data_IF_804179303093
#
_entry.id   IF_804179303093
#
_cell.length_a   1.000
_cell.length_b   1.000
_cell.length_c   1.000
_cell.angle_alpha   90.00
_cell.angle_beta   90.00
_cell.angle_gamma   90.00
#
_symmetry.space_group_name_H-M   'P 1'
#
loop_
_entity.id
_entity.type
_entity.pdbx_description
1 polymer ?
#
# COMPACT_ATOMS: atom_id res chain seq x y z
N UNK A 1 2.42 20.93 14.55
CA UNK A 1 1.35 19.52 13.62
C UNK A 1 2.59 19.36 12.96
N UNK A 2 3.76 19.37 12.60
CA UNK A 2 4.78 19.14 11.80
C UNK A 2 5.64 17.34 12.54
N UNK A 3 5.74 17.86 14.28
CA UNK A 3 6.23 16.93 14.65
C UNK A 3 6.48 15.28 14.81
N UNK A 4 4.82 14.78 14.54
CA UNK A 4 4.72 13.13 13.98
C UNK A 4 5.28 12.60 12.68
N UNK A 5 5.00 13.56 12.03
CA UNK A 5 4.60 13.20 10.45
C UNK A 5 6.53 12.40 9.97
N UNK A 6 6.09 11.30 9.37
CA UNK A 6 7.16 10.78 8.59
C UNK A 6 8.31 11.57 8.32
N UNK A 7 9.45 11.46 8.86
CA UNK A 7 10.72 12.65 8.21
C UNK A 7 11.11 11.92 6.53
N UNK A 8 10.71 13.25 6.00
CA UNK A 8 11.32 13.44 4.47
C UNK A 8 11.85 14.55 4.32
N UNK A 9 13.29 14.79 3.43
CA UNK A 9 13.54 15.88 2.66
C UNK A 9 13.95 16.52 1.36
N UNK A 10 13.92 17.57 0.89
CA UNK A 10 14.01 17.59 -0.62
C UNK A 10 14.98 16.65 -1.07
N UNK A 11 14.86 16.10 -2.50
CA UNK A 11 15.38 15.37 -3.37
C UNK A 11 15.20 13.81 -2.75
N UNK A 12 14.68 13.72 -1.40
CA UNK A 12 14.34 12.38 -1.38
C UNK A 12 13.04 11.27 -2.49
N UNK A 13 13.56 10.25 -2.70
CA UNK A 13 12.80 9.51 -3.26
C UNK A 13 11.27 8.46 -2.43
N UNK A 14 10.32 8.99 -2.19
CA UNK A 14 9.62 7.79 -1.34
C UNK A 14 8.59 7.82 -2.03
N UNK A 15 8.69 6.01 -1.71
CA UNK A 15 7.54 5.01 -1.98
C UNK A 15 6.18 5.17 -1.02
N UNK A 16 5.10 5.52 -1.70
CA UNK A 16 3.83 5.28 -1.11
C UNK A 16 3.04 4.16 -1.56
N UNK A 17 3.25 3.58 -0.17
CA UNK A 17 2.61 1.63 0.10
C UNK A 17 1.16 2.17 0.89
N UNK A 18 0.21 2.42 0.26
CA UNK A 18 -1.28 1.93 0.19
C UNK A 18 -2.17 0.99 0.62
N UNK A 19 -2.33 0.46 2.10
CA UNK A 19 -3.61 -0.60 1.89
C UNK A 19 -4.10 -0.75 3.22
N UNK A 20 -5.45 -1.35 3.22
CA UNK A 20 -6.31 -1.74 4.61
C UNK A 20 -5.32 -2.76 5.13
N UNK A 21 -4.11 -3.34 4.68
CA UNK A 21 -3.35 -4.53 5.48
C UNK A 21 -4.45 -5.45 7.31
N UNK A 22 -4.82 -6.10 6.88
CA UNK A 22 -6.01 -6.92 7.01
C UNK A 22 -6.10 -7.85 6.62
N UNK A 23 -4.91 -8.65 7.46
CA UNK A 23 -3.60 -8.48 7.93
C UNK A 23 -2.71 -8.14 6.95
N UNK A 24 -2.14 -7.55 7.49
CA UNK A 24 -0.56 -7.06 6.68
C UNK A 24 0.25 -8.52 6.48
N UNK A 25 0.97 -9.03 5.61
CA UNK A 25 1.75 -10.21 5.19
C UNK A 25 2.79 -10.50 4.35
N UNK A 26 3.69 -11.34 4.02
CA UNK A 26 4.95 -11.30 3.44
C UNK A 26 5.44 -10.91 2.44
N UNK A 27 3.56 -11.13 1.53
CA UNK A 27 3.19 -10.53 0.16
C UNK A 27 3.35 -8.51 -0.10
N UNK A 28 2.70 -8.30 0.82
CA UNK A 28 3.07 -7.03 1.23
C UNK A 28 4.43 -6.31 1.60
N UNK A 29 4.91 -6.99 2.64
CA UNK A 29 6.68 -6.68 2.59
C UNK A 29 7.30 -6.90 1.27
N UNK A 30 7.37 -7.62 0.21
CA UNK A 30 7.39 -8.13 -0.44
C UNK A 30 7.42 -7.02 -1.93
N UNK A 31 6.49 -6.41 -2.07
CA UNK A 31 6.10 -5.43 -3.02
C UNK A 31 6.52 -4.65 -2.43
N UNK A 32 6.64 -3.74 -1.30
CA UNK A 32 7.70 -2.75 -0.92
C UNK A 32 8.93 -2.82 -0.81
N UNK A 33 9.21 -4.08 -0.28
CA UNK A 33 10.38 -4.29 -0.71
C UNK A 33 11.32 -4.26 -1.85
N UNK A 34 10.35 -4.80 -3.04
CA UNK A 34 10.82 -4.58 -4.33
C UNK A 34 10.60 -3.66 -5.15
N UNK A 35 10.04 -2.75 -4.69
CA UNK A 35 9.64 -1.18 -4.96
C UNK A 35 10.86 -0.41 -4.84
N UNK A 36 11.20 -0.51 -3.16
CA UNK A 36 12.28 0.06 -2.23
C UNK A 36 13.73 -0.11 -3.40
N UNK A 37 13.70 -1.24 -3.82
CA UNK A 37 15.47 -1.85 -4.44
C UNK A 37 14.99 -1.32 -5.96
N UNK A 38 14.09 -1.56 -6.43
CA UNK A 38 13.93 -1.64 -8.27
C UNK A 38 13.97 -0.01 -8.93
N UNK A 39 13.35 0.96 -7.77
CA UNK A 39 12.93 2.54 -8.18
C UNK A 39 14.28 3.06 -7.39
N UNK A 40 15.28 2.51 -6.67
CA UNK A 40 16.28 3.08 -5.55
C UNK A 40 15.56 4.07 -4.86
N UNK A 41 14.61 3.42 -4.06
CA UNK A 41 13.81 4.81 -3.22
C UNK A 41 14.67 4.93 -2.24
N UNK A 42 14.75 5.70 -1.58
CA UNK A 42 15.18 6.08 0.65
C UNK A 42 13.94 5.66 1.16
N UNK A 43 13.38 5.60 1.05
CA UNK A 43 12.17 4.93 2.34
C UNK A 43 10.91 4.62 0.94
N UNK A 44 9.72 3.56 2.45
CA UNK A 44 8.64 3.39 1.71
C UNK A 44 7.91 3.24 3.23
N UNK A 45 6.75 4.49 2.72
CA UNK A 45 5.83 4.84 3.79
C UNK A 45 4.70 3.77 3.18
N UNK A 46 4.32 2.82 4.47
CA UNK A 46 3.21 2.19 4.19
C UNK A 46 1.87 2.91 4.87
N UNK A 47 1.10 3.32 4.33
CA UNK A 47 0.25 4.14 4.38
C UNK A 47 -1.08 3.60 5.04
N UNK A 48 -1.37 3.05 6.40
CA UNK A 48 -2.51 2.21 6.92
C UNK A 48 -3.61 3.45 6.32
N UNK A 49 -4.49 2.71 5.24
CA UNK A 49 -6.04 3.68 5.50
C UNK A 49 -6.83 3.00 7.12
N UNK A 50 -7.21 4.29 7.10
CA UNK A 50 -8.78 4.36 8.42
C UNK A 50 -9.67 3.45 8.36
N UNK A 51 -10.01 3.54 6.57
CA UNK A 51 -10.96 2.85 6.74
C UNK A 51 -11.07 2.57 4.71
N UNK A 52 -10.61 1.11 4.06
CA UNK A 52 -11.18 1.33 2.71
C UNK A 52 -12.41 1.37 2.68
N UNK A 53 -12.82 2.56 1.38
CA UNK A 53 -14.00 2.73 1.18
C UNK A 53 -15.20 1.87 0.50
N UNK A 54 -13.88 0.80 -0.33
CA UNK A 54 -14.62 0.12 -1.11
C UNK A 54 -14.27 -1.78 -0.72
N UNK A 55 -14.62 -1.43 0.82
CA UNK A 55 -14.97 -2.79 1.89
C UNK A 55 -15.76 -2.40 2.71
N UNK A 56 -16.86 -3.44 2.98
CA UNK A 56 -18.02 -3.45 4.41
C UNK A 56 -17.11 -2.79 5.50
N UNK A 57 -15.95 -4.08 5.87
CA UNK A 57 -15.51 -3.95 7.56
C UNK A 57 -14.42 -4.60 7.17
N UNK A 58 -13.12 -3.71 7.74
CA UNK A 58 -12.02 -4.13 8.56
C UNK A 58 -12.13 -4.91 9.74
N UNK A 59 -10.78 -5.28 9.96
CA UNK A 59 -10.71 -4.72 12.03
C UNK A 59 -10.41 -3.81 12.24
N UNK A 60 -10.46 -3.58 13.54
CA UNK A 60 -9.78 -2.29 14.03
C UNK A 60 -8.40 -1.95 13.12
N UNK A 61 -8.30 -0.54 13.38
CA UNK A 61 -7.07 0.28 12.90
C UNK A 61 -6.16 -0.23 13.58
N UNK A 62 -6.01 -0.31 15.03
CA UNK A 62 -4.93 -0.75 15.83
C UNK A 62 -4.01 -1.71 15.55
N UNK A 63 -4.99 -2.98 15.39
CA UNK A 63 -4.80 -4.33 14.59
C UNK A 63 -3.74 -4.34 13.59
N UNK A 64 -4.58 -3.77 12.65
CA UNK A 64 -3.74 -3.53 11.14
C UNK A 64 -2.55 -2.62 11.22
N UNK A 65 -2.46 -1.80 11.79
CA UNK A 65 -1.60 -0.82 12.09
C UNK A 65 -0.38 -2.04 12.86
N UNK A 66 -0.12 -2.09 13.78
CA UNK A 66 0.47 -3.52 14.01
C UNK A 66 1.12 -4.62 13.59
N UNK A 67 -0.07 -5.31 12.69
CA UNK A 67 0.06 -6.43 11.84
C UNK A 67 1.03 -6.05 10.57
N UNK A 68 1.41 -4.35 9.85
CA UNK A 68 1.82 -3.24 9.10
C UNK A 68 3.45 -3.17 9.74
N UNK A 69 3.19 -2.96 10.98
CA UNK A 69 4.87 -2.76 11.56
C UNK A 69 5.54 -3.88 11.82
N UNK A 70 4.77 -5.67 12.18
CA UNK A 70 5.33 -6.51 12.56
C UNK A 70 5.70 -6.95 10.83
N UNK A 71 5.31 -6.63 9.81
CA UNK A 71 5.95 -7.27 8.33
C UNK A 71 6.54 -5.91 7.79
N UNK A 72 6.62 -4.67 7.83
CA UNK A 72 7.62 -3.90 7.50
C UNK A 72 8.98 -3.32 8.43
N UNK A 73 9.77 -4.74 7.92
CA UNK A 73 11.29 -4.78 8.19
C UNK A 73 12.29 -3.68 7.83
N UNK A 74 13.01 -3.39 8.33
CA UNK A 74 14.28 -2.47 8.04
C UNK A 74 13.66 -0.68 8.16
N UNK A 75 14.93 -0.12 8.79
CA UNK A 75 15.10 1.32 8.55
C UNK A 75 14.26 1.84 7.41
N UNK A 76 14.48 1.72 6.40
CA UNK A 76 13.63 2.62 5.42
C UNK A 76 12.50 2.12 4.89
N UNK A 77 12.06 1.19 5.87
CA UNK A 77 10.01 0.64 6.09
C UNK A 77 9.57 1.57 7.27
N UNK A 78 8.73 2.32 6.76
CA UNK A 78 8.04 3.30 7.61
C UNK A 78 6.20 2.87 7.83
N UNK A 79 6.02 2.80 8.48
CA UNK A 79 5.16 2.21 8.82
C UNK A 79 4.16 4.03 9.43
N UNK A 80 2.54 4.30 8.84
CA UNK A 80 2.46 5.89 9.29
C UNK A 80 1.05 5.30 9.22
N UNK A 81 0.12 6.12 10.40
CA UNK A 81 -1.12 6.70 10.54
C UNK A 81 -1.65 7.90 10.16
N UNK A 82 -0.68 8.57 8.91
CA UNK A 82 -1.01 9.82 8.44
C UNK A 82 -2.14 10.00 7.76
N UNK A 83 -3.19 9.23 7.25
CA UNK A 83 -4.19 9.23 6.67
C UNK A 83 -5.06 9.50 7.69
N UNK A 84 -5.46 8.25 8.81
CA UNK A 84 -6.34 8.73 10.19
C UNK A 84 -6.14 10.41 10.56
N UNK A 85 -4.25 10.54 10.93
CA UNK A 85 -4.62 11.79 11.34
C UNK A 85 -4.77 13.34 10.59
N UNK A 86 -4.97 13.38 9.38
CA UNK A 86 -5.42 14.08 7.94
C UNK A 86 -7.03 14.08 7.79
N UNK A 87 -7.18 12.79 8.48
CA UNK A 87 -9.07 12.77 7.86
C UNK A 87 -9.32 12.19 7.03
N UNK A 88 -7.94 11.64 5.76
CA UNK A 88 -8.21 11.06 4.60
C UNK A 88 -8.99 9.83 4.56
N UNK A 89 -9.89 9.83 3.85
CA UNK A 89 -10.29 8.58 3.24
C UNK A 89 -10.13 7.95 1.77
N UNK A 90 -9.60 9.29 1.07
CA UNK A 90 -9.33 8.74 -0.19
C UNK A 90 -7.77 9.28 -0.79
N UNK A 91 -6.82 8.26 -1.37
CA UNK A 91 -5.61 8.30 -1.76
C UNK A 91 -5.42 10.21 -2.62
N UNK A 92 -6.32 10.33 -3.66
CA UNK A 92 -6.11 12.07 -3.99
C UNK A 92 -5.97 13.26 -3.33
N UNK A 93 -6.76 13.07 -1.80
CA UNK A 93 -6.57 14.02 -1.18
C UNK A 93 -4.75 13.13 -0.08
N UNK A 94 -4.61 12.17 -0.29
CA UNK A 94 -3.11 12.15 0.75
C UNK A 94 -2.02 12.65 -0.40
N UNK A 95 -2.12 12.48 -1.31
CA UNK A 95 -1.19 12.73 -2.59
C UNK A 95 -1.21 14.55 -2.18
N UNK A 96 -2.78 15.34 -2.88
CA UNK A 96 -2.74 16.37 -2.52
C UNK A 96 -1.96 17.12 -1.38
N UNK A 97 -2.12 16.73 -0.14
CA UNK A 97 -1.55 17.22 1.37
C UNK A 97 0.24 16.54 1.20
N UNK A 98 0.34 15.52 0.86
CA UNK A 98 1.39 15.37 0.66
C UNK A 98 2.95 15.82 -0.25
N UNK A 99 2.41 16.18 -1.19
CA UNK A 99 2.97 17.53 -2.19
C UNK A 99 3.39 18.85 -1.39
N UNK A 100 2.27 18.93 -1.07
CA UNK A 100 2.30 20.89 -0.06
C UNK A 100 3.34 20.33 1.38
N UNK A 101 3.09 19.25 1.87
CA UNK A 101 3.40 18.98 3.06
C UNK A 101 5.08 18.45 2.74
N UNK A 102 5.88 18.60 2.00
CA UNK A 102 7.19 17.96 1.38
C UNK A 102 7.10 18.40 0.13
N UNK A 103 7.78 19.90 -0.14
CA UNK A 103 7.76 20.32 -1.45
C UNK A 103 9.41 19.59 -1.42
N UNK A 104 9.50 19.41 -3.02
CA UNK A 104 11.05 18.43 -3.35
C UNK A 104 11.02 17.25 -3.12
N UNK A 105 10.32 16.61 -2.48
CA UNK A 105 10.49 14.86 -2.52
C UNK A 105 9.94 14.55 -3.95
N UNK A 106 10.68 13.41 -4.26
CA UNK A 106 10.08 12.78 -5.04
C UNK A 106 8.39 11.54 -4.62
N UNK A 107 7.49 11.82 -4.98
CA UNK A 107 6.90 10.44 -4.78
C UNK A 107 6.57 9.37 -5.24
N UNK A 108 6.41 8.32 -5.44
CA UNK A 108 6.00 7.09 -6.29
C UNK A 108 5.07 6.46 -5.41
N UNK A 109 4.05 6.04 -6.13
CA UNK A 109 2.73 5.26 -5.26
C UNK A 109 2.99 4.20 -5.92
N UNK A 110 2.83 3.18 -4.92
CA UNK A 110 3.36 1.65 -5.20
C UNK A 110 2.04 0.98 -4.91
N UNK A 111 1.69 -0.22 -6.14
CA UNK A 111 0.66 -0.72 -5.80
C UNK A 111 0.66 -2.53 -5.80
N UNK A 112 0.52 -3.23 -5.45
CA UNK A 112 0.05 -4.65 -5.92
C UNK A 112 -0.64 -5.08 -7.42
N UNK A 113 -0.58 -5.42 -8.17
CA UNK A 113 -1.02 -5.76 -9.03
C UNK A 113 -3.01 -5.96 -8.81
N UNK A 114 -3.43 -6.64 -8.01
CA UNK A 114 -4.53 -6.96 -7.71
C UNK A 114 -5.38 -5.96 -7.63
N UNK A 115 -4.81 -4.55 -7.09
CA UNK A 115 -5.27 -3.24 -7.12
C UNK A 115 -5.53 -2.74 -8.22
N UNK A 116 -4.70 -3.08 -9.45
CA UNK A 116 -4.60 -2.26 -10.98
C UNK A 116 -6.50 -2.89 -11.06
N UNK A 117 -6.65 -3.98 -10.80
CA UNK A 117 -8.00 -4.34 -11.47
C UNK A 117 -9.57 -3.71 -10.56
N UNK A 118 -9.11 -2.77 -9.58
CA UNK A 118 -10.09 -2.32 -9.24
C UNK A 118 -9.70 -0.41 -8.87
N UNK A 119 -8.23 -0.16 -9.28
CA UNK A 119 -8.16 1.08 -9.31
C UNK A 119 -9.31 2.25 -10.27
N UNK A 120 -10.29 1.79 -11.24
CA UNK A 120 -10.90 2.98 -11.69
C UNK A 120 -12.00 3.45 -10.93
N UNK A 121 -12.06 2.80 -10.14
CA UNK A 121 -12.92 2.54 -8.75
C UNK A 121 -12.62 3.56 -7.72
N UNK A 122 -11.55 3.62 -7.70
CA UNK A 122 -10.89 4.98 -6.81
C UNK A 122 -11.82 6.17 -6.96
N UNK A 123 -11.79 6.83 -5.87
CA UNK A 123 -12.36 8.09 -6.45
C UNK A 123 -11.59 8.84 -7.18
N UNK A 124 -11.71 9.84 -7.49
CA UNK A 124 -10.45 11.02 -8.97
C UNK A 124 -9.38 10.00 -8.83
N UNK A 125 -9.47 8.75 -9.46
CA UNK A 125 -8.74 8.13 -9.80
C UNK A 125 -7.63 8.29 -11.12
N UNK A 126 -8.35 9.39 -12.49
CA UNK A 126 -7.56 9.91 -13.34
C UNK A 126 -6.48 11.08 -12.33
N UNK A 127 -7.00 11.70 -11.34
CA UNK A 127 -6.17 13.04 -10.65
C UNK A 127 -4.91 11.90 -9.89
N UNK A 128 -5.58 10.30 -9.37
CA UNK A 128 -4.37 9.59 -8.71
C UNK A 128 -3.14 9.52 -10.03
N UNK A 129 -3.42 9.13 -10.93
CA UNK A 129 -2.69 7.97 -11.67
C UNK A 129 -1.70 9.64 -12.27
N UNK A 130 -2.25 10.74 -12.17
CA UNK A 130 -1.57 11.87 -12.69
C UNK A 130 -0.54 12.53 -11.68
N UNK A 131 -0.57 12.88 -10.58
CA UNK A 131 -0.45 12.82 -9.61
C UNK A 131 0.99 12.74 -9.16
N UNK A 132 1.24 11.33 -9.29
CA UNK A 132 2.70 10.94 -9.26
C UNK A 132 2.81 9.96 -9.75
N UNK A 133 3.99 9.39 -10.19
CA UNK A 133 4.50 8.11 -10.63
C UNK A 133 3.82 6.80 -10.08
N UNK A 134 3.37 5.69 -10.92
CA UNK A 134 2.94 4.48 -10.28
C UNK A 134 3.47 3.50 -10.44
N UNK A 135 4.54 2.62 -9.77
CA UNK A 135 5.22 1.73 -9.80
C UNK A 135 3.71 0.20 -9.17
N UNK A 136 3.44 -0.49 -10.38
CA UNK A 136 2.59 -1.94 -10.13
C UNK A 136 4.13 -2.74 -10.07
N UNK A 137 3.63 -3.88 -8.98
CA UNK A 137 4.48 -4.82 -8.46
C UNK A 137 3.73 -6.04 -9.12
N UNK A 138 4.08 -6.62 -9.47
CA UNK A 138 3.09 -7.95 -10.36
C UNK A 138 3.41 -9.01 -9.76
N UNK A 139 2.87 -9.85 -9.62
CA UNK A 139 3.14 -11.52 -9.57
C UNK A 139 3.52 -12.06 -11.07
N UNK A 140 4.30 -13.11 -11.40
CA UNK A 140 4.67 -13.91 -12.42
C UNK A 140 3.21 -14.58 -12.40
N UNK A 141 2.93 -14.86 -13.28
CA UNK A 141 1.50 -15.45 -14.56
C UNK A 141 0.68 -14.19 -14.56
N UNK A 142 0.94 -13.23 -13.90
CA UNK A 142 -0.20 -11.90 -13.98
C UNK A 142 0.39 -11.11 -15.30
N UNK A 143 0.18 -11.69 -16.54
CA UNK A 143 0.44 -11.17 -17.79
C UNK A 143 0.62 -9.55 -18.34
N UNK A 144 0.95 -9.32 -19.04
CA UNK A 144 0.77 -8.43 -19.96
C UNK A 144 -1.35 -7.94 -19.97
N UNK A 145 -1.74 -9.02 -20.60
CA UNK A 145 -3.04 -9.01 -20.59
C UNK A 145 -3.69 -8.03 -19.33
N UNK A 146 -3.43 -8.15 -18.51
CA UNK A 146 -4.20 -7.13 -16.95
C UNK A 146 -3.55 -5.52 -17.43
N UNK A 147 -2.86 -5.10 -17.81
CA UNK A 147 -1.70 -3.82 -18.84
C UNK A 147 -2.93 -2.97 -19.25
N UNK A 148 -4.19 -3.66 -19.74
CA UNK A 148 -5.46 -3.34 -20.43
C UNK A 148 -6.01 -2.18 -19.81
N UNK A 149 -5.55 -0.54 -19.93
CA UNK A 149 -6.31 0.38 -19.58
C UNK A 149 -5.67 1.39 -18.61
N UNK A 150 -3.94 0.60 -18.25
CA UNK A 150 -2.93 1.74 -17.27
C UNK A 150 -2.37 2.62 -18.36
N UNK A 151 -2.14 3.84 -17.56
CA UNK A 151 -0.96 4.69 -18.47
C UNK A 151 0.32 4.22 -19.20
N UNK A 152 0.47 4.93 -19.94
CA UNK A 152 2.07 3.87 -20.03
C UNK A 152 2.88 4.33 -19.59
N UNK A 153 3.21 5.43 -19.23
CA UNK A 153 4.33 6.14 -18.06
C UNK A 153 4.25 4.91 -16.52
N UNK A 154 3.27 3.94 -16.66
CA UNK A 154 3.49 3.80 -15.12
C UNK A 154 4.35 2.56 -15.14
N UNK A 155 5.10 2.08 -14.12
CA UNK A 155 6.09 1.22 -13.78
C UNK A 155 5.80 0.20 -13.47
N UNK A 156 5.90 -1.21 -14.32
CA UNK A 156 5.87 -2.27 -14.02
C UNK A 156 6.77 -3.08 -13.66
N UNK A 157 7.04 -3.48 -12.57
CA UNK A 157 8.06 -4.51 -11.88
C UNK A 157 7.65 -5.78 -11.76
N UNK A 158 8.14 -6.93 -12.26
CA UNK A 158 7.74 -8.39 -11.92
C UNK A 158 8.61 -9.06 -10.89
N UNK A 159 8.26 -9.38 -9.69
CA UNK A 159 8.65 -9.69 -8.29
C UNK A 159 8.40 -11.13 -8.31
N UNK A 160 8.78 -12.06 -7.93
CA UNK A 160 8.73 -13.54 -7.42
C UNK A 160 7.56 -13.60 -6.75
N UNK A 161 6.69 -14.95 -6.49
CA UNK A 161 5.34 -15.24 -6.45
C UNK A 161 5.44 -14.94 -4.64
N UNK A 162 4.92 -14.64 -4.19
CA UNK A 162 3.93 -15.16 -2.87
C UNK A 162 2.74 -15.52 -2.67
N UNK A 163 2.51 -16.64 -2.49
CA UNK A 163 1.22 -17.23 -2.60
C UNK A 163 -0.03 -16.69 -1.59
N UNK A 164 0.91 -15.70 -0.57
CA UNK A 164 0.01 -15.39 0.45
C UNK A 164 -1.17 -14.40 0.53
N UNK A 165 -2.39 -14.44 0.74
CA UNK A 165 -3.24 -12.86 0.66
C UNK A 165 -4.26 -12.44 1.90
N UNK A 166 -4.77 -11.69 2.30
CA UNK A 166 -4.97 -11.46 3.87
C UNK A 166 -6.64 -12.13 3.35
N UNK A 167 -7.04 -12.37 2.51
CA UNK A 167 -8.16 -13.13 2.39
C UNK A 167 -7.91 -14.63 2.60
N UNK A 168 -6.99 -15.18 2.33
CA UNK A 168 -6.51 -16.51 3.10
C UNK A 168 -6.21 -16.46 4.36
N UNK A 169 -5.68 -15.58 4.86
CA UNK A 169 -5.05 -15.77 5.90
C UNK A 169 -6.17 -15.38 7.08
N UNK A 170 -7.51 -14.47 6.49
CA UNK A 170 -8.46 -14.20 6.79
C UNK A 170 -9.86 -15.82 7.19
N UNK A 171 -9.67 -16.48 6.15
CA UNK A 171 -10.17 -17.95 5.62
C UNK A 171 -9.86 -18.74 7.02
N UNK A 172 -8.34 -18.95 7.16
CA UNK A 172 -7.39 -19.94 7.78
C UNK A 172 -8.06 -19.39 9.29
N UNK A 173 -8.00 -18.44 9.47
CA UNK A 173 -8.37 -17.84 11.04
C UNK A 173 -10.11 -18.42 11.68
N UNK A 174 -10.58 -17.90 10.36
CA UNK A 174 -12.36 -18.37 10.94
C UNK A 174 -12.53 -19.36 10.83
N UNK A 175 -11.87 -20.47 9.90
CA UNK A 175 -11.92 -21.84 9.81
C UNK A 175 -11.08 -23.02 11.06
N UNK A 176 -10.13 -22.18 11.54
CA UNK A 176 -9.69 -22.37 12.88
C UNK A 176 -10.37 -21.66 14.26
N UNK A 177 -11.04 -20.81 14.73
CA UNK A 177 -12.01 -20.62 15.37
C UNK A 177 -13.50 -21.41 15.49
N UNK A 178 -13.33 -21.75 14.04
CA UNK A 178 -15.00 -22.48 13.72
C UNK A 178 -14.82 -23.71 14.43
N UNK A 179 -13.74 -24.58 14.77
CA UNK A 179 -13.59 -26.13 15.33
C UNK A 179 -14.01 -26.64 16.79
N UNK A 180 -14.68 -27.03 16.94
CA UNK A 180 -15.16 -27.37 18.32
C UNK A 180 -14.06 -27.96 19.27
N UNK A 181 -13.75 -27.21 20.44
CA UNK A 181 -12.72 -27.69 21.56
C UNK A 181 -12.71 -28.85 21.30
N UNK A 182 -12.04 -29.80 21.19
CA UNK A 182 -11.98 -31.12 21.66
C UNK A 182 -12.21 -31.79 22.97
N UNK A 183 -13.64 -32.02 23.49
CA UNK A 183 -13.14 -32.37 24.88
C UNK A 183 -12.09 -33.43 25.44
#
# INVERSE_FOLDING_TARGET
MKRDLPLAYPGMKIGLFGGSFDPAHQGHAHVAETALKRLGLDRVWWLVSPQNPLKAKSSPFAERFLSAQNQAHGAKMVVTDLEQRLGFAFTYQTLRALKQLYPGVAFTLIMGADNLANFRKWRNWREVAEAVPVAIVSRPGVGASKRLGAPRHWIYLNARLHRESSTAIRSRKRAALAKPKRK
#
